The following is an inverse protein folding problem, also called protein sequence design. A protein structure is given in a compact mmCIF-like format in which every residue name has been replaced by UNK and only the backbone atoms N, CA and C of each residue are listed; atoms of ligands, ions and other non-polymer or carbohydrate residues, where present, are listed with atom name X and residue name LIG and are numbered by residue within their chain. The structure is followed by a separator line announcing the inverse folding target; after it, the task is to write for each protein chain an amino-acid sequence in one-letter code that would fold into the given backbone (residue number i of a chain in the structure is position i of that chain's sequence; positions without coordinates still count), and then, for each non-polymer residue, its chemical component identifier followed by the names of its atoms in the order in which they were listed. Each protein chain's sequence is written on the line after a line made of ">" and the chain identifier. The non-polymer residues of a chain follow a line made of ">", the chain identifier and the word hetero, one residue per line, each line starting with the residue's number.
data_IF_773185598472
#
_entry.id   IF_773185598472
#
_cell.length_a   1.000
_cell.length_b   1.000
_cell.length_c   1.000
_cell.angle_alpha   90.00
_cell.angle_beta   90.00
_cell.angle_gamma   90.00
#
_symmetry.space_group_name_H-M   'P 1'
#
loop_
_entity.id
_entity.type
_entity.pdbx_description
1 polymer ?
#
# COMPACT_ATOMS: atom_id res chain seq x y z
N UNK A 1 17.14 -10.38 30.84
CA UNK A 1 16.34 -9.34 30.32
C UNK A 1 17.24 -8.45 29.90
N UNK A 2 17.71 -8.06 28.78
CA UNK A 2 18.18 -7.39 27.79
C UNK A 2 16.99 -6.77 26.93
N UNK A 3 17.08 -5.21 27.19
CA UNK A 3 16.25 -4.16 26.53
C UNK A 3 16.92 -3.59 25.59
N UNK A 4 16.84 -3.81 24.32
CA UNK A 4 17.06 -3.23 22.94
C UNK A 4 16.04 -2.46 22.90
N UNK A 5 15.44 -1.15 22.95
CA UNK A 5 14.71 -0.20 22.37
C UNK A 5 15.75 0.39 21.92
N UNK A 6 15.61 0.32 20.19
CA UNK A 6 16.69 1.03 19.34
C UNK A 6 15.53 2.04 19.19
N UNK A 7 15.84 3.52 19.14
CA UNK A 7 14.94 4.12 18.37
C UNK A 7 14.94 4.29 17.16
N UNK A 8 13.79 4.69 16.92
CA UNK A 8 13.79 4.51 15.07
C UNK A 8 14.35 5.42 14.17
N UNK A 9 15.07 4.72 12.88
CA UNK A 9 15.94 5.45 12.56
C UNK A 9 15.00 6.78 11.95
N UNK A 10 15.85 8.33 12.56
CA UNK A 10 15.08 9.69 12.03
C UNK A 10 15.43 9.34 10.38
N UNK A 11 14.07 9.35 10.16
CA UNK A 11 14.01 9.22 8.32
C UNK A 11 13.93 10.94 7.92
N UNK A 12 14.34 11.80 8.02
CA UNK A 12 14.60 13.13 7.92
C UNK A 12 15.19 12.94 6.28
N UNK A 13 14.60 13.06 5.31
CA UNK A 13 15.63 13.10 4.17
C UNK A 13 16.54 14.53 4.08
N UNK A 14 17.18 14.23 3.61
CA UNK A 14 18.49 15.15 3.06
C UNK A 14 17.90 16.05 2.30
N UNK A 15 17.38 17.32 3.12
CA UNK A 15 17.07 18.28 2.26
C UNK A 15 17.49 19.04 0.71
N UNK A 16 18.96 18.56 0.59
CA UNK A 16 19.44 19.09 -0.62
C UNK A 16 20.09 18.94 -2.25
N UNK A 17 18.87 18.35 -2.82
CA UNK A 17 18.53 18.03 -4.00
C UNK A 17 17.16 17.71 -4.60
N UNK A 18 15.95 18.33 -4.21
CA UNK A 18 14.92 17.74 -4.81
C UNK A 18 14.16 19.13 -4.91
N UNK A 19 13.85 19.45 -5.80
CA UNK A 19 13.74 20.79 -6.79
C UNK A 19 11.69 20.77 -6.53
N UNK A 20 11.25 20.78 -5.12
CA UNK A 20 9.78 20.95 -5.14
C UNK A 20 9.27 22.33 -5.67
N UNK A 21 8.52 22.08 -6.15
CA UNK A 21 7.50 23.37 -6.60
C UNK A 21 6.75 23.88 -5.50
N UNK A 22 6.01 23.06 -4.50
CA UNK A 22 5.19 23.64 -3.15
C UNK A 22 6.62 24.13 -1.90
N UNK A 23 6.11 24.81 -0.96
CA UNK A 23 7.15 25.60 -0.24
C UNK A 23 6.42 24.28 1.03
N UNK A 24 7.56 24.17 2.24
CA UNK A 24 7.28 23.58 3.45
C UNK A 24 5.62 24.08 4.22
N UNK A 25 5.64 25.00 4.40
CA UNK A 25 3.96 25.30 4.73
C UNK A 25 2.87 24.73 3.73
N UNK A 26 2.90 24.65 2.38
CA UNK A 26 2.07 24.10 1.65
C UNK A 26 1.92 22.82 1.56
N UNK A 27 3.00 21.99 1.66
CA UNK A 27 2.97 20.32 2.19
C UNK A 27 2.78 20.41 3.80
N UNK A 28 2.98 21.04 4.30
CA UNK A 28 2.26 20.88 6.14
C UNK A 28 0.74 20.97 5.93
N UNK A 29 0.07 21.74 5.43
CA UNK A 29 -1.14 22.17 4.91
C UNK A 29 -1.62 21.40 4.56
N UNK A 30 -1.52 20.83 3.23
CA UNK A 30 -1.92 19.54 2.75
C UNK A 30 -1.72 18.28 3.24
N UNK A 31 -0.57 18.03 4.20
CA UNK A 31 -0.68 16.47 4.92
C UNK A 31 -2.20 16.61 6.02
N UNK A 32 -2.16 17.92 6.49
CA UNK A 32 -2.86 18.17 8.03
C UNK A 32 -4.61 18.22 7.02
N UNK A 33 -4.73 18.62 5.84
CA UNK A 33 -6.09 18.09 4.91
C UNK A 33 -6.34 16.59 5.04
N UNK A 34 -5.50 16.06 4.37
CA UNK A 34 -5.77 14.82 4.26
C UNK A 34 -6.24 14.03 5.66
N UNK A 35 -5.36 14.34 6.79
CA UNK A 35 -5.45 13.65 8.00
C UNK A 35 -6.94 14.10 8.56
N UNK A 36 -7.31 15.60 7.97
CA UNK A 36 -8.47 15.79 8.69
C UNK A 36 -9.53 14.85 7.68
N UNK A 37 -9.39 14.85 6.64
CA UNK A 37 -10.59 14.20 5.44
C UNK A 37 -10.51 12.62 6.21
N UNK A 38 -9.29 12.24 6.05
CA UNK A 38 -9.65 10.92 6.92
C UNK A 38 -10.65 10.69 7.72
N UNK A 39 -10.02 11.50 9.53
CA UNK A 39 -10.86 11.97 10.24
C UNK A 39 -12.16 11.53 10.61
N UNK A 40 -12.54 12.64 9.51
CA UNK A 40 -13.98 13.06 9.19
C UNK A 40 -14.73 12.91 8.73
N UNK A 41 -14.30 11.91 7.90
CA UNK A 41 -15.18 10.83 6.20
C UNK A 41 -15.26 12.18 5.82
N UNK A 42 -14.45 13.10 5.04
CA UNK A 42 -15.17 14.18 4.05
C UNK A 42 -14.27 14.22 2.93
N UNK A 43 -14.15 13.63 2.04
CA UNK A 43 -13.49 13.64 1.07
C UNK A 43 -13.06 15.34 0.78
N UNK A 44 -11.90 15.62 -0.11
CA UNK A 44 -11.12 16.77 -0.71
C UNK A 44 -11.44 16.91 -1.70
N UNK A 45 -11.39 17.92 -2.94
CA UNK A 45 -11.45 17.71 -3.94
C UNK A 45 -9.50 17.57 -4.50
N UNK A 46 -9.60 17.33 -5.52
CA UNK A 46 -8.25 16.63 -5.87
C UNK A 46 -7.38 18.00 -5.81
N UNK A 47 -6.24 17.08 -5.23
CA UNK A 47 -5.25 18.63 -5.16
C UNK A 47 -4.55 19.15 -6.15
N UNK A 48 -4.23 18.29 -7.17
CA UNK A 48 -3.72 18.82 -8.50
C UNK A 48 -4.74 19.74 -8.93
N UNK A 49 -6.10 20.40 -8.85
CA UNK A 49 -7.09 21.17 -8.61
C UNK A 49 -6.98 22.18 -8.30
N UNK A 50 -6.57 22.23 -7.35
CA UNK A 50 -6.42 23.49 -5.85
C UNK A 50 -4.94 24.13 -6.09
N UNK A 51 -4.08 22.94 -6.27
CA UNK A 51 -2.24 23.09 -6.76
C UNK A 51 -1.96 22.87 -8.15
N UNK A 52 -2.32 23.20 -9.12
CA UNK A 52 -2.06 22.24 -10.51
C UNK A 52 -0.02 22.14 -10.68
N UNK A 53 0.31 23.18 -10.09
CA UNK A 53 2.34 22.58 -10.30
C UNK A 53 2.41 22.04 -8.93
N UNK A 54 1.49 20.68 -8.10
CA UNK A 54 2.25 19.32 -7.79
C UNK A 54 3.02 19.16 -8.30
N UNK A 55 4.34 18.36 -8.63
CA UNK A 55 4.60 17.46 -9.08
C UNK A 55 4.73 16.00 -8.51
N UNK A 56 5.53 14.85 -8.26
CA UNK A 56 6.06 13.25 -8.26
C UNK A 56 6.44 13.75 -7.00
N UNK A 57 7.64 14.45 -6.90
CA UNK A 57 8.32 14.31 -5.50
C UNK A 57 7.40 15.61 -3.94
N UNK A 58 6.62 16.48 -4.59
CA UNK A 58 6.11 17.69 -3.84
C UNK A 58 4.61 15.99 -3.24
N UNK A 59 4.25 15.21 -4.07
CA UNK A 59 3.28 14.71 -3.99
C UNK A 59 3.86 13.58 -2.78
N UNK A 60 5.38 12.90 -2.84
CA UNK A 60 5.75 12.05 -1.46
C UNK A 60 6.11 12.60 -0.72
N UNK A 61 6.72 14.24 -0.76
CA UNK A 61 6.62 14.70 0.80
C UNK A 61 5.14 15.12 1.56
N UNK A 62 4.44 14.79 0.64
CA UNK A 62 3.17 15.26 1.38
C UNK A 62 2.60 14.15 2.31
N UNK A 63 2.63 12.94 1.65
CA UNK A 63 2.57 11.91 1.97
C UNK A 63 3.97 11.04 3.00
N UNK A 64 4.90 11.61 3.21
CA UNK A 64 5.71 11.46 4.87
C UNK A 64 5.65 12.31 5.25
N UNK A 65 5.17 13.48 5.00
CA UNK A 65 4.69 14.87 5.98
C UNK A 65 3.36 14.38 6.82
N UNK A 66 2.72 13.37 6.12
CA UNK A 66 1.26 12.73 6.99
C UNK A 66 1.95 11.17 7.52
N UNK A 67 2.73 10.41 6.87
CA UNK A 67 3.15 9.97 7.71
C UNK A 67 3.90 10.10 8.90
N UNK A 68 4.38 11.22 9.32
CA UNK A 68 5.06 11.58 10.36
C UNK A 68 4.18 11.90 11.44
N UNK A 69 2.95 12.44 10.80
CA UNK A 69 2.03 13.17 11.82
C UNK A 69 1.40 11.50 12.47
N UNK A 70 1.04 10.62 11.46
CA UNK A 70 0.71 8.92 12.35
C UNK A 70 1.76 8.57 13.09
N UNK A 71 2.66 8.82 12.87
CA UNK A 71 3.90 8.46 13.82
C UNK A 71 4.04 9.12 15.02
N UNK A 72 3.70 10.35 15.14
CA UNK A 72 3.65 11.47 16.14
C UNK A 72 2.43 10.81 17.19
N UNK A 73 1.09 10.78 16.43
CA UNK A 73 0.20 9.84 17.15
C UNK A 73 0.60 8.65 17.61
N UNK A 74 1.67 8.18 17.50
CA UNK A 74 1.77 6.49 18.01
C UNK A 74 1.74 5.45 16.99
N UNK A 75 1.37 5.66 15.72
CA UNK A 75 1.68 4.74 15.00
C UNK A 75 2.68 4.31 14.60
N UNK A 76 3.28 3.03 14.28
CA UNK A 76 4.79 2.34 13.72
C UNK A 76 4.70 1.73 12.06
N UNK A 77 5.13 2.69 11.22
CA UNK A 77 5.16 1.60 10.06
C UNK A 77 6.04 0.02 10.38
N UNK A 78 5.49 -0.48 9.72
CA UNK A 78 5.50 -2.02 9.83
C UNK A 78 5.38 -2.42 8.56
N UNK A 79 4.97 -2.25 7.48
CA UNK A 79 5.56 -2.64 6.07
C UNK A 79 5.17 -1.29 5.04
N UNK A 80 5.15 -1.59 4.09
CA UNK A 80 5.18 -0.72 2.71
C UNK A 80 4.34 -1.35 1.62
N UNK A 81 3.25 -1.09 0.76
CA UNK A 81 2.68 -1.01 -0.49
C UNK A 81 3.00 -0.82 -2.07
N UNK A 82 3.12 -1.37 -3.20
CA UNK A 82 2.94 -1.08 -3.93
C UNK A 82 1.88 -0.99 -4.65
N UNK A 83 1.25 0.07 -5.52
CA UNK A 83 0.29 0.17 -6.39
C UNK A 83 0.46 0.56 -7.73
N UNK A 84 -0.53 0.74 -8.26
CA UNK A 84 0.02 1.39 -10.02
C UNK A 84 0.87 0.00 -10.71
N UNK A 85 0.74 -1.02 -10.21
CA UNK A 85 1.26 -2.33 -10.85
C UNK A 85 0.82 -2.33 -12.45
N UNK A 86 -0.31 -2.79 -12.90
CA UNK A 86 -0.55 -3.01 -14.04
C UNK A 86 -0.78 -2.23 -14.71
N UNK A 87 -0.54 -2.65 -15.97
CA UNK A 87 -0.05 -1.50 -17.26
C UNK A 87 -1.56 -0.76 -17.58
N UNK A 88 -2.96 -1.56 -17.56
CA UNK A 88 -4.07 -0.98 -17.52
C UNK A 88 -4.18 0.42 -16.48
N UNK A 89 -3.41 0.23 -15.32
CA UNK A 89 -3.70 1.49 -14.60
C UNK A 89 -3.01 2.96 -14.51
N UNK A 90 -1.93 2.22 -15.28
CA UNK A 90 -0.38 3.18 -15.79
C UNK A 90 -1.22 3.95 -16.74
N UNK A 91 -1.79 3.14 -17.77
CA UNK A 91 -2.28 4.24 -18.92
C UNK A 91 -3.23 4.74 -18.38
N UNK A 92 -3.83 4.22 -17.58
CA UNK A 92 -5.18 4.78 -17.27
C UNK A 92 -4.57 6.17 -16.80
N UNK A 93 -3.50 6.37 -15.74
CA UNK A 93 -3.34 7.95 -14.54
C UNK A 93 -1.85 8.23 -15.33
N UNK A 94 -2.00 8.06 -16.94
CA UNK A 94 -0.81 8.79 -17.98
C UNK A 94 0.53 8.69 -17.24
N UNK A 95 1.01 7.44 -16.18
CA UNK A 95 2.18 7.60 -15.82
C UNK A 95 3.03 5.84 -16.56
N UNK A 96 4.00 5.43 -15.94
CA UNK A 96 5.13 5.12 -16.95
C UNK A 96 5.53 3.67 -15.62
N UNK A 97 5.34 4.18 -14.47
CA UNK A 97 6.25 3.27 -12.77
C UNK A 97 4.81 3.08 -12.31
N UNK A 98 4.99 2.17 -11.25
CA UNK A 98 3.90 2.28 -9.73
C UNK A 98 4.34 3.28 -9.12
N UNK A 99 3.49 3.36 -8.12
CA UNK A 99 3.37 4.39 -6.87
C UNK A 99 3.56 3.15 -5.01
N UNK A 100 3.73 3.91 -4.31
CA UNK A 100 3.94 3.02 -3.07
C UNK A 100 3.16 4.12 -2.32
N UNK A 101 2.96 3.42 -0.77
CA UNK A 101 2.55 3.73 0.27
C UNK A 101 3.70 2.74 1.55
N UNK A 102 3.24 3.82 2.61
CA UNK A 102 3.41 3.18 3.80
C UNK A 102 2.31 2.08 4.63
N UNK A 103 2.31 1.34 5.67
CA UNK A 103 1.78 0.50 6.21
C UNK A 103 1.77 0.81 7.70
N UNK A 104 1.02 1.09 8.45
CA UNK A 104 0.93 1.24 9.91
C UNK A 104 0.51 0.12 10.77
N UNK A 105 0.82 -0.47 12.15
CA UNK A 105 -0.08 -1.36 12.84
C UNK A 105 -1.21 -0.86 12.48
N UNK A 106 -1.98 0.05 12.85
CA UNK A 106 -2.95 0.47 12.79
C UNK A 106 -4.06 0.20 11.71
N UNK A 107 -3.16 -0.10 10.64
CA UNK A 107 -4.01 -0.18 9.36
C UNK A 107 -4.54 -1.85 9.24
N UNK A 108 -3.39 -2.58 10.13
CA UNK A 108 -3.24 -4.06 9.75
C UNK A 108 -4.46 -5.01 10.70
N UNK A 109 -5.35 -5.59 10.26
CA UNK A 109 -6.82 -6.34 10.76
C UNK A 109 -6.65 -7.36 10.51
N UNK A 110 -7.13 -8.11 11.74
CA UNK A 110 -7.41 -10.24 11.51
C UNK A 110 -7.51 -10.73 10.47
N UNK A 111 -7.28 -11.74 10.04
CA UNK A 111 -8.61 -12.34 8.74
C UNK A 111 -9.55 -12.86 9.43
N UNK A 112 -10.63 -12.52 8.64
CA UNK A 112 -11.78 -12.82 8.89
C UNK A 112 -12.47 -11.46 9.89
N UNK A 113 -12.16 -10.54 10.05
CA UNK A 113 -12.26 -9.56 10.68
C UNK A 113 -13.51 -8.95 10.44
N UNK A 114 -14.54 -8.06 11.07
CA UNK A 114 -15.64 -7.40 10.82
C UNK A 114 -15.46 -5.91 11.07
N UNK A 115 -15.25 -5.41 10.05
CA UNK A 115 -14.65 -3.93 10.23
C UNK A 115 -15.66 -2.96 9.91
N UNK A 116 -15.88 -2.13 10.75
CA UNK A 116 -16.61 -0.63 11.01
C UNK A 116 -15.82 -0.06 10.21
N UNK A 117 -16.86 0.59 8.52
CA UNK A 117 -15.80 1.70 8.14
C UNK A 117 -15.64 2.93 8.69
N UNK A 118 -16.56 3.23 9.58
CA UNK A 118 -16.78 4.57 10.06
C UNK A 118 -15.56 4.55 11.73
N UNK A 119 -15.05 3.29 12.09
CA UNK A 119 -14.50 3.63 13.43
C UNK A 119 -13.11 3.68 12.68
N UNK A 120 -12.88 2.82 11.17
CA UNK A 120 -11.62 2.78 10.42
C UNK A 120 -11.90 4.15 9.65
N UNK A 121 -12.41 5.19 9.54
CA UNK A 121 -12.27 6.22 8.90
C UNK A 121 -12.10 6.48 7.42
N UNK A 122 -12.96 5.41 6.78
CA UNK A 122 -12.98 4.47 5.65
C UNK A 122 -14.35 5.23 4.68
N UNK A 123 -13.96 5.89 3.97
CA UNK A 123 -14.98 6.94 3.29
C UNK A 123 -15.43 6.37 1.41
N UNK A 124 -14.55 5.41 0.90
CA UNK A 124 -15.43 5.47 -0.46
C UNK A 124 -14.30 3.91 -1.24
N UNK A 125 -13.89 3.07 0.05
CA UNK A 125 -13.56 1.78 0.58
C UNK A 125 -13.28 1.00 -0.99
N UNK A 126 -12.42 0.10 -1.63
CA UNK A 126 -12.52 -1.13 -2.53
C UNK A 126 -11.45 -2.15 -2.69
N UNK A 127 -11.92 -2.59 -1.96
CA UNK A 127 -10.88 -4.20 -2.14
C UNK A 127 -10.06 -4.61 -3.11
N UNK A 128 -8.71 -4.85 -2.72
CA UNK A 128 -7.89 -5.65 -4.09
C UNK A 128 -7.42 -6.71 -3.67
N UNK A 129 -7.08 -8.14 -4.32
CA UNK A 129 -6.42 -9.40 -3.91
C UNK A 129 -4.69 -9.19 -4.39
N UNK A 130 -4.14 -9.71 -3.38
CA UNK A 130 -2.93 -9.38 -3.29
C UNK A 130 -1.83 -10.45 -2.65
N UNK A 131 -0.65 -10.46 -2.73
CA UNK A 131 0.05 -11.76 -2.49
C UNK A 131 0.94 -10.27 -1.43
N UNK A 132 1.34 -11.20 0.07
CA UNK A 132 2.10 -9.93 1.11
C UNK A 132 3.43 -11.15 0.67
N UNK A 133 4.33 -10.08 1.38
CA UNK A 133 6.03 -10.67 1.60
C UNK A 133 6.09 -10.39 2.93
N UNK A 134 6.38 -11.24 3.86
CA UNK A 134 6.92 -11.01 5.02
C UNK A 134 8.43 -11.19 4.90
N UNK A 135 9.44 -10.11 5.82
CA UNK A 135 10.85 -10.25 5.10
C UNK A 135 11.56 -10.84 6.25
N UNK A 136 12.45 -11.39 6.42
CA UNK A 136 13.45 -11.70 7.33
C UNK A 136 14.54 -11.17 7.39
N UNK A 137 15.09 -10.55 6.30
CA UNK A 137 16.64 -9.92 6.04
C UNK A 137 16.00 -8.31 5.75
N UNK A 138 17.20 -7.81 6.10
CA UNK A 138 17.15 -6.06 5.29
C UNK A 138 17.42 -6.06 4.04
N UNK A 139 16.39 -5.45 3.44
CA UNK A 139 16.72 -5.22 1.71
C UNK A 139 17.30 -3.58 1.34
N UNK A 140 18.33 -3.39 0.68
CA UNK A 140 18.27 -1.71 0.38
C UNK A 140 18.99 -1.54 -1.13
N UNK A 141 18.18 -0.97 -1.61
CA UNK A 141 18.89 -0.77 -3.26
C UNK A 141 19.41 0.74 -3.12
N UNK A 142 20.23 0.73 -4.17
CA UNK A 142 19.85 0.27 -5.67
C UNK A 142 20.51 -1.29 -6.08
N UNK A 143 20.03 -2.01 -6.74
CA UNK A 143 20.52 -3.34 -7.14
C UNK A 143 19.65 -4.43 -6.73
N UNK A 144 18.75 -4.47 -6.16
CA UNK A 144 18.16 -5.63 -5.28
C UNK A 144 17.15 -6.46 -6.72
N UNK A 145 17.27 -7.69 -6.79
CA UNK A 145 16.35 -7.97 -8.10
C UNK A 145 14.99 -9.13 -7.25
N UNK A 146 14.60 -9.60 -8.41
CA UNK A 146 13.63 -10.25 -7.45
C UNK A 146 13.66 -11.43 -6.85
N UNK A 147 15.21 -12.11 -7.44
CA UNK A 147 15.60 -13.47 -6.38
C UNK A 147 16.19 -12.61 -5.58
N UNK A 148 17.05 -11.30 -5.16
CA UNK A 148 17.17 -10.68 -3.50
C UNK A 148 16.03 -10.79 -2.78
N UNK A 149 14.88 -10.46 -3.44
CA UNK A 149 13.58 -10.40 -2.62
C UNK A 149 13.00 -12.06 -2.06
N UNK A 150 13.17 -12.79 -2.79
CA UNK A 150 12.67 -14.09 -2.39
C UNK A 150 13.41 -14.73 -1.63
N UNK A 151 15.12 -14.47 -1.40
CA UNK A 151 16.24 -14.75 -0.73
C UNK A 151 15.63 -14.22 0.90
N UNK A 152 15.31 -13.24 0.65
CA UNK A 152 14.89 -12.20 1.49
C UNK A 152 13.57 -12.81 2.21
N UNK A 153 12.55 -13.10 2.17
CA UNK A 153 11.01 -13.59 2.26
C UNK A 153 11.38 -14.77 3.14
N UNK A 154 10.54 -14.45 4.10
CA UNK A 154 10.33 -15.54 4.89
C UNK A 154 9.26 -16.51 4.88
N UNK A 155 8.16 -16.07 4.29
CA UNK A 155 7.34 -16.51 3.57
C UNK A 155 6.06 -15.51 3.55
N UNK A 156 5.28 -16.10 2.06
CA UNK A 156 4.20 -15.24 1.49
C UNK A 156 2.97 -15.76 1.84
N UNK A 157 1.66 -14.67 1.86
CA UNK A 157 0.42 -15.02 1.85
C UNK A 157 -0.75 -14.30 0.95
N UNK A 158 -1.56 -14.89 1.03
CA UNK A 158 -3.31 -13.88 0.53
C UNK A 158 -2.96 -12.94 1.55
N UNK A 159 -3.58 -11.84 0.91
CA UNK A 159 -3.94 -10.45 1.57
C UNK A 159 -4.62 -9.61 0.66
N UNK A 160 -5.90 -9.01 1.69
CA UNK A 160 -6.32 -8.04 0.76
C UNK A 160 -5.79 -6.59 1.15
N UNK A 161 -5.89 -5.98 0.64
CA UNK A 161 -5.20 -4.16 0.67
C UNK A 161 -7.26 -3.68 0.66
N UNK A 162 -7.21 -2.92 1.36
CA UNK A 162 -8.99 -1.91 1.15
C UNK A 162 -7.90 -0.87 0.62
N UNK A 163 -7.91 -0.54 -0.48
CA UNK A 163 -7.56 1.20 -0.70
C UNK A 163 -8.83 2.00 -0.55
N UNK A 164 -8.34 3.30 0.17
CA UNK A 164 -9.59 3.99 0.19
C UNK A 164 -9.08 6.00 -0.13
N UNK A 165 -9.29 6.45 -1.01
CA UNK A 165 -8.88 7.79 -1.15
C UNK A 165 -9.61 9.06 -0.52
N UNK A 166 -8.80 9.57 0.00
CA UNK A 166 -9.66 10.94 0.57
C UNK A 166 -9.67 12.08 -0.54
N UNK A 167 -9.60 11.21 -1.78
CA UNK A 167 -9.70 12.35 -2.86
C UNK A 167 -11.50 11.98 -3.22
N UNK A 168 -12.11 13.32 -3.53
CA UNK A 168 -13.97 13.10 -3.54
C UNK A 168 -13.98 12.17 -5.03
N UNK A 169 -14.87 11.15 -5.18
CA UNK A 169 -15.30 10.13 -6.18
C UNK A 169 -13.72 9.53 -7.02
N UNK A 170 -12.51 9.35 -6.39
CA UNK A 170 -11.69 8.65 -7.66
C UNK A 170 -11.37 9.51 -8.42
N UNK A 171 -11.48 10.54 -8.06
CA UNK A 171 -11.13 11.96 -9.15
C UNK A 171 -9.62 12.21 -9.02
N UNK A 172 -8.69 11.08 -9.26
CA UNK A 172 -7.14 11.24 -8.89
C UNK A 172 -6.37 11.13 -10.17
N UNK A 173 -5.74 12.59 -9.86
CA UNK A 173 -4.03 12.06 -10.99
C UNK A 173 -2.89 11.19 -10.13
N UNK A 174 -2.36 10.83 -10.25
CA UNK A 174 -0.66 10.19 -9.64
C UNK A 174 -0.22 11.03 -8.68
N UNK A 175 -0.17 12.44 -8.43
CA UNK A 175 0.10 13.23 -7.54
C UNK A 175 -1.04 13.09 -6.56
N UNK A 176 -2.43 13.09 -6.91
CA UNK A 176 -3.25 12.72 -6.08
C UNK A 176 -2.86 11.32 -4.87
N UNK A 177 -3.19 10.62 -5.73
CA UNK A 177 -2.89 9.09 -5.02
C UNK A 177 -1.68 8.95 -4.73
N UNK A 178 -0.53 9.64 -4.78
CA UNK A 178 0.59 9.28 -4.22
C UNK A 178 1.17 10.11 -2.96
N UNK A 179 0.00 11.95 -3.13
CA UNK A 179 0.15 12.34 -1.45
C UNK A 179 -0.79 11.59 -0.69
N UNK A 180 -2.22 11.00 -1.38
CA UNK A 180 -3.08 10.01 0.00
C UNK A 180 -2.35 8.62 0.15
N UNK A 181 -1.06 8.48 0.45
CA UNK A 181 -0.08 7.37 0.54
C UNK A 181 -0.71 6.38 0.06
N UNK A 182 -0.35 6.99 -1.18
CA UNK A 182 -1.06 5.60 -2.33
C UNK A 182 -2.67 5.18 -2.01
N UNK A 183 -3.32 6.29 -1.98
CA UNK A 183 -4.57 5.94 -1.75
C UNK A 183 -5.08 4.11 -0.37
N UNK A 184 -3.76 3.74 0.27
CA UNK A 184 -3.67 2.61 1.18
C UNK A 184 -4.93 3.36 2.55
N UNK A 185 -5.69 2.19 2.44
CA UNK A 185 -6.96 2.18 3.96
C UNK A 185 -6.56 1.12 4.81
N UNK A 186 -6.53 -0.01 4.66
CA UNK A 186 -6.79 -0.93 5.98
C UNK A 186 -5.98 -2.36 5.01
N UNK A 187 -5.78 -3.15 5.57
CA UNK A 187 -5.25 -4.58 5.21
C UNK A 187 -5.36 -5.56 5.75
N UNK A 188 -5.75 -7.29 5.49
CA UNK A 188 -5.83 -8.25 6.29
C UNK A 188 -4.82 -8.98 5.40
N UNK A 189 -3.88 -9.90 6.50
CA UNK A 189 -3.13 -10.92 5.42
C UNK A 189 -3.67 -12.27 5.82
N UNK A 190 -3.84 -13.13 5.12
CA UNK A 190 -4.61 -14.27 5.39
C UNK A 190 -3.61 -14.93 6.19
N UNK A 191 -4.19 -16.21 6.68
CA UNK A 191 -3.29 -17.19 8.10
C UNK A 191 -2.22 -18.03 7.72
N UNK A 192 -2.34 -18.78 6.24
CA UNK A 192 -1.36 -19.93 5.50
C UNK A 192 0.19 -18.80 4.93
N UNK A 193 0.77 -19.64 5.62
CA UNK A 193 2.01 -19.59 5.29
C UNK A 193 3.02 -20.10 4.61
N UNK A 194 3.71 -19.39 3.40
CA UNK A 194 3.97 -20.62 2.28
C UNK A 194 5.69 -19.66 1.84
N UNK A 195 6.21 -20.64 1.71
CA UNK A 195 7.63 -20.57 1.21
C UNK A 195 7.79 -20.02 0.08
N UNK A 196 7.82 -18.83 -0.35
CA UNK A 196 7.92 -18.42 -1.50
C UNK A 196 8.91 -19.47 -2.82
N UNK A 197 9.84 -19.93 -2.37
CA UNK A 197 10.12 -20.79 -3.02
C UNK A 197 9.64 -22.29 -3.84
N UNK A 198 8.62 -22.47 -2.65
CA UNK A 198 7.59 -23.25 -3.11
C UNK A 198 6.70 -23.78 -4.00
N UNK A 199 6.64 -22.73 -4.75
CA UNK A 199 5.58 -21.97 -5.41
C UNK A 199 6.00 -21.08 -7.08
N UNK A 200 5.14 -21.23 -7.93
CA UNK A 200 5.50 -20.32 -9.24
C UNK A 200 4.37 -18.92 -8.89
N UNK A 201 5.32 -18.48 -7.94
CA UNK A 201 4.20 -16.69 -7.71
C UNK A 201 3.84 -15.94 -8.80
N UNK A 202 4.04 -16.00 -10.24
CA UNK A 202 3.37 -15.77 -11.44
C UNK A 202 2.27 -16.66 -11.89
N UNK A 203 2.77 -17.55 -11.68
CA UNK A 203 1.55 -18.91 -12.00
C UNK A 203 0.45 -18.77 -11.16
N UNK A 204 0.68 -18.55 -9.76
CA UNK A 204 -0.75 -18.91 -9.24
C UNK A 204 -2.24 -17.95 -9.32
N UNK A 205 -3.26 -18.88 -9.57
CA UNK A 205 -4.73 -17.77 -9.95
C UNK A 205 -4.81 -17.34 -8.46
N UNK A 206 -5.77 -16.16 -8.71
CA UNK A 206 -6.86 -15.75 -7.34
C UNK A 206 -8.00 -15.65 -8.15
N UNK A 207 -9.36 -16.11 -6.86
CA UNK A 207 -9.83 -15.93 -7.10
C UNK A 207 -10.93 -14.91 -6.06
N UNK A 208 -11.65 -14.10 -6.10
CA UNK A 208 -12.24 -13.07 -5.13
C UNK A 208 -13.89 -13.32 -5.39
N UNK A 209 -14.56 -13.44 -4.00
CA UNK A 209 -15.94 -13.32 -4.24
C UNK A 209 -16.59 -11.80 -3.20
N UNK A 210 -17.32 -12.02 -3.76
CA UNK A 210 -18.27 -10.80 -2.93
C UNK A 210 -19.91 -11.18 -1.91
N UNK A 211 -19.83 -11.37 -0.86
CA UNK A 211 -21.19 -11.87 -0.62
C UNK A 211 -21.39 -13.28 -1.68
N UNK A 212 -20.61 -14.31 -1.60
CA UNK A 212 -20.63 -15.37 -2.00
C UNK A 212 -20.60 -15.66 -3.55
N UNK A 213 -20.82 -14.57 -4.16
CA UNK A 213 -20.77 -14.42 -5.68
C UNK A 213 -19.13 -13.90 -6.49
N UNK A 214 -18.90 -14.56 -7.63
CA UNK A 214 -17.89 -13.72 -8.15
C UNK A 214 -17.44 -12.33 -7.74
N UNK A 215 -16.10 -12.18 -7.82
CA UNK A 215 -16.31 -10.56 -7.59
C UNK A 215 -14.61 -10.40 -8.58
N UNK A 216 -14.00 -10.61 -9.04
CA UNK A 216 -12.82 -11.00 -9.45
C UNK A 216 -12.45 -11.86 -9.97
N UNK A 217 -11.22 -12.14 -10.40
CA UNK A 217 -10.32 -13.21 -10.85
C UNK A 217 -8.85 -12.18 -11.49
N UNK A 218 -7.51 -12.90 -10.74
CA UNK A 218 -6.37 -12.39 -11.37
C UNK A 218 -5.65 -13.60 -11.31
N UNK A 219 -4.23 -13.27 -12.08
CA UNK A 219 -3.05 -13.98 -12.31
C UNK A 219 -2.03 -13.00 -11.27
N UNK A 220 -0.72 -13.89 -10.79
CA UNK A 220 0.34 -13.40 -10.39
C UNK A 220 1.26 -12.77 -11.02
N UNK A 221 1.47 -13.42 -12.15
CA UNK A 221 1.81 -12.81 -13.62
C UNK A 221 1.38 -11.32 -14.07
N UNK A 222 0.12 -10.72 -13.34
CA UNK A 222 0.06 -9.68 -13.21
C UNK A 222 0.10 -8.43 -12.96
N UNK A 223 1.19 -8.69 -12.09
CA UNK A 223 1.81 -7.61 -11.26
C UNK A 223 3.65 -7.63 -11.79
N UNK A 224 3.83 -6.74 -12.48
CA UNK A 224 4.73 -6.53 -13.35
C UNK A 224 5.41 -7.53 -13.99
N UNK A 225 4.81 -9.37 -14.39
CA UNK A 225 5.10 -9.73 -15.27
C UNK A 225 5.79 -11.38 -13.62
N UNK A 226 5.93 -10.73 -12.22
CA UNK A 226 5.78 -11.57 -11.22
C UNK A 226 6.15 -10.55 -10.32
N UNK A 227 5.08 -10.91 -9.15
CA UNK A 227 5.21 -9.81 -7.89
C UNK A 227 6.24 -9.47 -7.33
N UNK A 228 8.12 -10.74 -7.01
CA UNK A 228 8.53 -10.05 -6.43
C UNK A 228 9.12 -8.83 -7.48
N UNK A 229 9.01 -8.97 -9.10
CA UNK A 229 9.45 -7.53 -9.38
C UNK A 229 9.32 -6.41 -8.86
N UNK A 230 8.02 -6.13 -8.57
CA UNK A 230 7.51 -4.91 -7.89
C UNK A 230 8.03 -4.91 -6.43
N UNK A 231 7.69 -5.61 -5.96
CA UNK A 231 8.81 -5.57 -4.37
C UNK A 231 9.85 -4.79 -4.48
N UNK A 232 10.88 -5.76 -5.99
CA UNK A 232 12.30 -5.69 -6.22
C UNK A 232 12.31 -3.76 -6.64
N UNK A 233 11.27 -3.53 -7.57
CA UNK A 233 11.32 -2.37 -8.20
C UNK A 233 11.00 -1.11 -6.93
N UNK A 234 10.48 -1.66 -5.41
CA UNK A 234 10.13 -0.92 -4.58
C UNK A 234 10.96 -0.13 -3.60
N UNK A 235 12.05 -1.64 -3.40
CA UNK A 235 13.35 -1.04 -2.76
C UNK A 235 14.41 -0.80 -3.22
N UNK A 236 14.58 -0.96 -4.52
CA UNK A 236 14.67 0.02 -5.60
C UNK A 236 14.59 1.24 -5.59
N UNK A 237 13.63 1.81 -5.63
CA UNK A 237 13.26 3.13 -5.49
C UNK A 237 12.91 3.54 -4.11
N UNK A 238 13.25 2.84 -3.04
CA UNK A 238 13.09 3.39 -1.72
C UNK A 238 14.68 3.84 -1.55
N UNK A 239 15.46 2.99 -1.60
CA UNK A 239 16.91 2.42 -1.57
C UNK A 239 17.78 3.66 -1.95
N UNK A 240 16.93 4.08 -3.23
CA UNK A 240 18.06 5.52 -3.76
C UNK A 240 17.30 6.45 -2.73
N UNK A 241 16.31 6.89 -2.00
CA UNK A 241 16.21 7.40 -1.12
C UNK A 241 16.58 7.42 0.67
N UNK A 242 17.43 6.50 0.53
CA UNK A 242 18.00 6.14 1.73
C UNK A 242 17.16 5.51 2.84
N UNK A 243 15.87 5.05 2.23
CA UNK A 243 14.78 4.15 3.16
C UNK A 243 15.02 2.90 2.65
N UNK A 244 15.52 2.09 3.56
CA UNK A 244 15.46 0.83 3.40
C UNK A 244 14.24 -0.11 3.54
N UNK A 245 14.42 -1.17 3.17
CA UNK A 245 13.41 -2.51 3.46
C UNK A 245 14.02 -3.03 5.00
N UNK A 246 13.19 -3.12 6.15
CA UNK A 246 13.72 -4.08 7.39
C UNK A 246 13.14 -5.38 7.49
N UNK A 247 13.89 -6.44 7.92
CA UNK A 247 13.20 -7.36 8.33
C UNK A 247 12.17 -7.81 8.99
N UNK A 248 10.69 -8.38 9.51
CA UNK A 248 9.98 -7.72 9.95
C UNK A 248 8.79 -7.07 9.26
N UNK A 249 9.16 -6.48 8.19
CA UNK A 249 8.39 -6.01 7.84
C UNK A 249 7.14 -6.64 6.57
N UNK A 250 6.25 -6.01 6.34
CA UNK A 250 4.99 -6.72 5.42
C UNK A 250 4.98 -6.08 4.47
N UNK A 251 5.27 -6.05 2.98
CA UNK A 251 5.64 -6.03 1.74
C UNK A 251 4.26 -6.21 1.22
N UNK A 252 3.15 -5.36 0.35
CA UNK A 252 2.22 -6.04 -0.44
C UNK A 252 2.07 -5.46 -1.43
N UNK A 253 2.51 -6.45 -2.88
CA UNK A 253 3.03 -6.98 -3.81
C UNK A 253 2.26 -5.29 -5.46
N UNK A 254 1.31 -5.55 -4.95
CA UNK A 254 0.44 -5.05 -6.04
C UNK A 254 -1.07 -5.99 -5.93
N UNK A 255 -1.93 -5.19 -6.59
CA UNK A 255 -3.05 -5.96 -6.81
C UNK A 255 -3.20 -6.74 -8.45
N UNK A 256 -3.32 -8.21 -7.82
CA UNK A 256 -3.55 -8.83 -9.09
C UNK A 256 -4.61 -9.17 -9.86
N UNK A 257 -6.20 -8.72 -9.04
CA UNK A 257 -7.28 -8.03 -10.30
C UNK A 257 -7.74 -6.76 -9.98
N UNK A 258 -8.66 -6.14 -11.15
CA UNK A 258 -9.23 -4.90 -10.90
C UNK A 258 -9.91 -4.36 -9.44
N UNK A 259 -9.69 -3.58 -8.93
CA UNK A 259 -9.91 -3.09 -7.85
C UNK A 259 -12.04 -3.13 -7.61
N UNK A 260 -12.56 -3.53 -6.26
CA UNK A 260 -13.60 -3.63 -6.18
C UNK A 260 -14.56 -3.06 -5.20
N UNK A 261 -15.42 -2.03 -5.55
CA UNK A 261 -16.20 -1.53 -4.25
C UNK A 261 -16.90 -2.25 -2.86
N UNK A 262 -16.05 -1.72 -2.45
CA UNK A 262 -17.09 -2.33 -0.79
C UNK A 262 -17.83 -1.12 -0.17
N UNK A 263 -18.65 -2.10 0.59
CA UNK A 263 -19.65 -1.31 1.15
C UNK A 263 -20.11 -1.87 2.79
N UNK A 264 -21.20 -1.04 3.70
CA UNK A 264 -21.29 -1.79 4.77
C UNK A 264 -22.61 -3.38 4.23
N UNK A 265 -22.34 -4.13 5.40
CA UNK A 265 -22.58 -5.34 5.11
C UNK A 265 -22.28 -6.25 3.90
N UNK A 266 -20.93 -5.91 2.74
CA UNK A 266 -20.63 -6.85 2.30
C UNK A 266 -19.30 -8.07 2.95
N UNK A 267 -19.27 -8.76 2.67
CA UNK A 267 -18.25 -9.85 3.03
C UNK A 267 -17.42 -10.36 1.51
N UNK A 268 -16.17 -10.05 1.49
CA UNK A 268 -15.00 -10.55 0.78
C UNK A 268 -14.63 -11.91 1.08
N UNK A 269 -14.33 -12.58 0.13
CA UNK A 269 -13.38 -13.83 0.25
C UNK A 269 -12.58 -14.05 -0.75
N UNK A 270 -11.26 -14.24 -0.66
CA UNK A 270 -10.57 -14.48 -1.69
C UNK A 270 -9.50 -15.96 -1.43
N UNK A 271 -9.29 -16.63 -2.65
CA UNK A 271 -8.37 -18.00 -2.33
C UNK A 271 -7.56 -17.78 -3.45
N UNK A 272 -5.80 -18.26 -3.33
CA UNK A 272 -5.09 -18.31 -3.91
C UNK A 272 -4.45 -19.16 -4.11
N UNK A 273 -4.07 -20.19 -5.71
CA UNK A 273 -3.77 -21.62 -5.82
C UNK A 273 -2.07 -21.74 -4.62
N UNK A 274 -2.42 -22.34 -3.86
CA UNK A 274 -0.77 -22.90 -2.96
C UNK A 274 -1.16 -21.96 -2.25
N UNK A 275 -1.50 -20.56 -1.96
CA UNK A 275 -1.21 -19.73 -0.62
C UNK A 275 -2.52 -19.79 0.14
N UNK A 276 -3.34 -20.51 0.00
CA UNK A 276 -4.87 -20.34 0.48
C UNK A 276 -5.25 -18.86 0.39
N UNK A 277 -6.31 -18.31 1.18
CA UNK A 277 -7.50 -17.72 1.35
C UNK A 277 -7.08 -16.43 2.48
N UNK A 278 -7.99 -15.30 2.19
CA UNK A 278 -8.64 -14.76 3.70
C UNK A 278 -9.83 -13.82 3.35
N UNK A 279 -10.34 -13.31 4.26
CA UNK A 279 -11.84 -12.48 4.26
C UNK A 279 -11.29 -11.39 4.77
N UNK A 280 -12.76 -10.95 5.02
CA UNK A 280 -12.94 -9.84 5.25
C UNK A 280 -14.94 -9.20 5.46
N UNK A 281 -15.30 -8.70 6.28
CA UNK A 281 -16.47 -8.35 6.13
C UNK A 281 -16.58 -6.60 6.94
N UNK A 282 -17.62 -6.16 6.23
CA UNK A 282 -17.44 -4.45 6.70
C UNK A 282 -19.28 -4.15 7.30
N UNK A 283 -19.21 -3.64 8.15
CA UNK A 283 -20.20 -3.06 8.74
C UNK A 283 -20.19 -1.37 8.75
N UNK A 284 -21.37 -1.11 9.07
CA UNK A 284 -21.73 0.35 9.00
C UNK A 284 -20.74 1.51 8.08
#
# INVERSE_FOLDING_TARGET
>A
MPTWVRAAPDISPDPTNINMNLSSPQIDAMAERLDDAMRQRRPLEPLTSTHPGIDIDDAYQISLRWLHRREAAGERVIGKKIGVTSKAVQDMLDVHQPDFGFLTDRMELADGASASLSALGLIQPRAEGEIAFMLNKDLQGPGVTHQDVLDATAWVAPCFEIVDSRIRDWQIRIQDTVADNASCGVFVVGTQRTDPAALDLAGVTMRMQRNGQPAGSGRGDAVQGHPAEAVAWLANTLGARGIPFRAGEIILSGSLAPLVPAQAGDRFTMEIDGLGGCSISFVD
#
